data_IF_178751287795
#
_entry.id   IF_178751287795
#
_cell.length_a   1.000
_cell.length_b   1.000
_cell.length_c   1.000
_cell.angle_alpha   90.00
_cell.angle_beta   90.00
_cell.angle_gamma   90.00
#
_symmetry.space_group_name_H-M   'P 1'
#
loop_
_entity.id
_entity.type
_entity.pdbx_description
1 polymer ?
#
# COMPACT_ATOMS: atom_id res chain seq x y z
N UNK A 1 -10.25 -2.74 -1.41
CA UNK A 1 -9.88 -1.52 -1.18
C UNK A 1 -10.78 -0.61 -1.00
N UNK A 2 -11.65 -0.17 -1.17
CA UNK A 2 -12.80 1.08 -1.01
C UNK A 2 -13.78 0.57 -0.19
N UNK A 3 -14.30 -0.71 -0.59
CA UNK A 3 -15.07 -1.85 0.87
C UNK A 3 -14.00 -1.71 1.80
N UNK A 4 -13.18 -1.92 2.24
CA UNK A 4 -12.39 -2.01 3.39
C UNK A 4 -12.35 -0.52 4.19
N UNK A 5 -11.83 0.56 2.89
CA UNK A 5 -12.03 1.88 3.77
C UNK A 5 -13.30 2.24 4.34
N UNK A 6 -14.10 1.89 3.24
CA UNK A 6 -15.45 2.17 4.02
C UNK A 6 -16.12 2.09 5.15
N UNK A 7 -15.60 0.28 5.44
CA UNK A 7 -15.54 -0.24 6.74
C UNK A 7 -14.99 0.24 7.82
N UNK A 8 -14.18 0.83 7.53
CA UNK A 8 -13.03 2.43 8.92
C UNK A 8 -11.54 1.77 8.22
N UNK A 9 -11.33 0.77 7.31
CA UNK A 9 -9.61 0.89 7.31
C UNK A 9 -9.02 1.81 7.05
N UNK A 10 -8.12 2.58 7.66
CA UNK A 10 -8.02 3.85 6.82
C UNK A 10 -6.14 4.00 6.60
N UNK A 11 -5.92 2.90 6.59
CA UNK A 11 -4.31 2.31 6.53
C UNK A 11 -4.20 0.51 5.96
N UNK A 12 -3.63 0.81 4.47
CA UNK A 12 -3.96 -0.66 4.01
C UNK A 12 -2.40 -0.92 3.23
N UNK A 13 -2.41 -2.12 3.26
CA UNK A 13 -0.63 -2.29 3.07
C UNK A 13 -0.92 -3.21 1.40
N UNK A 14 -0.98 -2.68 0.29
CA UNK A 14 -1.43 -3.64 -0.34
C UNK A 14 0.63 -4.21 -0.94
N UNK A 15 0.33 -6.09 -0.08
CA UNK A 15 1.53 -6.65 -0.76
C UNK A 15 1.27 -7.31 -1.87
N UNK A 16 2.60 -7.09 -2.81
CA UNK A 16 2.32 -7.54 -4.50
C UNK A 16 3.83 -8.39 -4.99
N UNK A 17 3.54 -9.13 -5.75
CA UNK A 17 4.51 -10.01 -6.12
C UNK A 17 5.38 -9.08 -6.95
N UNK A 18 6.49 -8.66 -6.96
CA UNK A 18 7.85 -7.91 -7.69
C UNK A 18 6.84 -8.32 -9.44
N UNK A 19 7.10 -7.32 -10.36
CA UNK A 19 6.35 -7.20 -11.91
C UNK A 19 5.06 -7.49 -11.97
N UNK A 20 4.33 -7.77 -10.95
CA UNK A 20 2.82 -8.01 -11.52
C UNK A 20 2.33 -6.46 -12.13
N UNK A 21 2.12 -6.44 -13.06
CA UNK A 21 1.87 -5.50 -13.77
C UNK A 21 0.26 -5.14 -14.06
N UNK A 22 -0.56 -6.09 -13.72
CA UNK A 22 -1.69 -5.41 -12.98
C UNK A 22 -1.72 -4.65 -11.87
N UNK A 23 -0.74 -5.26 -10.36
CA UNK A 23 -0.51 -4.04 -9.35
C UNK A 23 0.43 -3.31 -9.90
N UNK A 24 1.44 -3.44 -10.40
CA UNK A 24 2.32 -2.32 -10.59
C UNK A 24 1.54 -1.12 -11.52
N UNK A 25 0.84 -1.40 -12.80
CA UNK A 25 0.16 -0.21 -13.61
C UNK A 25 -1.02 0.18 -12.79
N UNK A 26 -1.97 -0.45 -12.63
CA UNK A 26 -3.61 -0.27 -12.67
C UNK A 26 -3.82 -0.14 -11.35
N UNK A 27 -2.92 -1.33 -9.99
CA UNK A 27 -3.33 -1.00 -8.63
C UNK A 27 -2.57 0.01 -8.05
N UNK A 28 -1.24 0.43 -8.68
CA UNK A 28 -0.58 1.72 -8.04
C UNK A 28 -1.30 2.95 -8.56
N UNK A 29 -1.66 2.77 -9.79
CA UNK A 29 -1.74 4.26 -10.81
C UNK A 29 -3.45 4.47 -10.12
N UNK A 30 -4.21 3.88 -9.65
CA UNK A 30 -5.16 3.76 -8.67
C UNK A 30 -5.27 4.71 -7.00
N UNK A 31 -3.87 4.25 -7.04
CA UNK A 31 -3.69 4.98 -5.50
C UNK A 31 -3.96 6.69 -5.14
N UNK A 32 -3.62 7.31 -6.49
CA UNK A 32 -3.49 8.72 -6.11
C UNK A 32 -4.96 9.29 -6.29
N UNK A 33 -6.13 8.26 -7.09
CA UNK A 33 -7.20 8.89 -6.70
C UNK A 33 -7.74 8.64 -5.98
N UNK A 34 -7.53 7.17 -5.41
CA UNK A 34 -8.05 6.95 -4.03
C UNK A 34 -8.07 7.93 -3.05
N UNK A 35 -7.00 8.45 -3.05
CA UNK A 35 -6.44 9.38 -1.63
C UNK A 35 -7.23 10.64 -2.08
N UNK A 36 -7.26 11.05 -3.11
CA UNK A 36 -8.13 12.59 -3.11
C UNK A 36 -9.71 11.74 -3.53
N UNK A 37 -10.69 10.86 -3.36
CA UNK A 37 -11.72 10.54 -2.90
C UNK A 37 -11.83 10.49 -1.24
N UNK A 38 -10.73 9.86 -0.74
CA UNK A 38 -10.64 9.05 0.31
C UNK A 38 -9.43 9.45 1.21
N UNK A 39 -9.74 11.39 1.45
CA UNK A 39 -8.17 11.97 1.95
C UNK A 39 -7.61 11.20 3.22
N UNK A 40 -8.47 10.92 4.44
CA UNK A 40 -7.55 10.29 5.61
C UNK A 40 -7.22 8.52 5.07
N UNK A 41 -7.31 8.26 4.08
CA UNK A 41 -6.31 6.70 3.88
C UNK A 41 -5.17 6.88 3.70
N UNK A 42 -4.54 6.06 3.75
CA UNK A 42 -2.95 5.44 3.71
C UNK A 42 -2.70 4.33 3.27
N UNK A 43 -2.07 4.20 2.16
CA UNK A 43 -2.28 3.46 1.26
C UNK A 43 -1.29 3.07 0.99
N UNK A 44 -0.09 1.70 1.10
CA UNK A 44 1.11 1.99 0.81
C UNK A 44 1.19 0.42 -0.03
N UNK A 45 2.08 0.46 -1.19
CA UNK A 45 2.02 -0.79 -1.88
C UNK A 45 4.31 -1.05 -1.79
N UNK A 46 3.83 -2.57 -1.15
CA UNK A 46 5.12 -3.21 -0.54
C UNK A 46 5.25 -4.13 -2.18
N UNK A 47 6.80 -4.08 -2.29
CA UNK A 47 6.82 -5.34 -3.78
C UNK A 47 7.83 -6.52 -3.20
N UNK A 48 7.12 -7.82 -2.99
CA UNK A 48 8.03 -8.82 -2.51
C UNK A 48 8.85 -9.30 -4.13
N UNK A 49 9.85 -9.47 -3.29
CA UNK A 49 10.83 -9.59 -4.76
C UNK A 49 11.94 -10.61 -3.53
N UNK A 50 11.97 -11.56 -4.57
CA UNK A 50 13.40 -12.81 -3.79
C UNK A 50 14.90 -12.13 -4.31
N UNK A 51 15.18 -11.13 -4.91
CA UNK A 51 16.57 -10.40 -5.41
C UNK A 51 16.36 -9.30 -4.42
N UNK A 52 15.45 -8.79 -4.00
CA UNK A 52 15.81 -7.35 -2.90
C UNK A 52 15.84 -8.38 -1.39
N UNK A 53 16.31 -6.93 -0.56
CA UNK A 53 16.62 -6.72 0.52
C UNK A 53 15.47 -7.08 1.43
N UNK A 54 14.96 -8.25 2.35
CA UNK A 54 13.85 -7.86 2.92
C UNK A 54 13.79 -7.01 3.85
N UNK A 55 15.16 -6.34 4.78
CA UNK A 55 15.47 -4.89 5.00
C UNK A 55 14.39 -4.06 4.47
N UNK A 56 13.62 -3.62 2.75
CA UNK A 56 13.31 -3.23 2.51
C UNK A 56 11.99 -2.93 2.54
N UNK A 57 11.23 -4.81 2.65
CA UNK A 57 10.07 -5.05 3.04
C UNK A 57 9.80 -4.43 4.02
N UNK A 58 10.41 -4.82 5.52
CA UNK A 58 10.06 -4.66 6.50
C UNK A 58 10.17 -3.26 7.05
N UNK A 59 11.35 -2.19 6.34
CA UNK A 59 10.76 -0.86 6.74
C UNK A 59 10.08 -0.37 5.95
N UNK A 60 9.26 -0.14 4.82
CA UNK A 60 7.94 0.04 4.39
C UNK A 60 6.94 -0.56 5.15
N UNK A 61 6.75 -1.65 5.97
CA UNK A 61 5.29 -1.90 7.22
C UNK A 61 6.03 -1.38 8.44
N UNK A 62 7.24 -1.08 8.64
CA UNK A 62 7.68 -0.11 10.04
C UNK A 62 7.16 1.21 9.83
N UNK A 63 7.38 1.59 8.79
CA UNK A 63 6.98 3.11 8.34
C UNK A 63 5.59 3.44 8.31
N UNK A 64 4.84 2.93 7.76
CA UNK A 64 3.43 2.72 7.26
C UNK A 64 2.99 2.32 8.77
N UNK A 65 2.94 1.29 9.95
CA UNK A 65 2.47 1.39 11.23
C UNK A 65 2.86 2.16 11.99
N UNK A 66 4.27 3.08 11.87
CA UNK A 66 4.70 4.75 12.49
C UNK A 66 3.47 5.63 12.14
N UNK A 67 2.89 5.36 11.25
CA UNK A 67 1.70 6.41 10.42
C UNK A 67 0.36 6.24 10.52
N UNK A 68 0.06 5.06 11.37
CA UNK A 68 -1.47 4.47 11.84
C UNK A 68 -1.19 4.73 13.05
N UNK A 69 -0.41 5.14 14.05
CA UNK A 69 -0.41 5.15 15.32
C UNK A 69 -0.70 6.77 15.80
N UNK A 70 -0.44 7.70 14.75
CA UNK A 70 -1.15 9.26 15.03
C UNK A 70 -2.25 9.11 13.73
#
# INVERSE_FOLDING_TARGET
MIELIEEGTHHIICMQPFACLPNHITGKGMIKTLKEQYPHTHIVAVDYDPGASEVNQINRVKLMLEKAKT
#
